data_IF_238975972731
#
_entry.id   IF_238975972731
#
_cell.length_a   1.000
_cell.length_b   1.000
_cell.length_c   1.000
_cell.angle_alpha   90.00
_cell.angle_beta   90.00
_cell.angle_gamma   90.00
#
_symmetry.space_group_name_H-M   'P 1'
#
loop_
_entity.id
_entity.type
_entity.pdbx_description
1 polymer ?
#
# COMPACT_ATOMS: atom_id res chain seq x y z
N UNK A 1 -16.72 -17.17 -0.28
CA UNK A 1 -16.45 -15.94 0.14
C UNK A 1 -15.09 -15.38 0.09
N UNK A 2 -14.72 -14.77 -0.38
CA UNK A 2 -13.29 -14.07 -0.61
C UNK A 2 -13.00 -12.63 -0.01
N UNK A 3 -12.17 -12.76 1.22
CA UNK A 3 -11.91 -11.93 1.95
C UNK A 3 -10.74 -10.56 1.62
N UNK A 4 -10.66 -9.75 1.13
CA UNK A 4 -8.76 -9.38 1.06
C UNK A 4 -8.79 -8.58 2.51
N UNK A 5 -7.25 -8.20 2.40
CA UNK A 5 -7.06 -6.79 3.69
C UNK A 5 -6.17 -5.59 2.50
N UNK A 6 -7.02 -4.76 3.00
CA UNK A 6 -5.99 -3.27 2.52
C UNK A 6 -4.62 -3.34 2.75
N UNK A 7 -3.48 -3.57 2.70
CA UNK A 7 -2.25 -3.02 2.70
C UNK A 7 -2.00 -1.73 3.36
N UNK A 8 -1.26 -0.75 4.80
CA UNK A 8 -1.82 0.03 5.35
C UNK A 8 -0.87 0.78 4.39
N UNK A 9 -1.13 2.14 4.32
CA UNK A 9 -0.39 3.04 2.80
C UNK A 9 0.62 3.64 3.46
N UNK A 10 0.28 4.56 4.63
CA UNK A 10 1.66 5.63 5.35
C UNK A 10 2.00 4.84 6.53
N UNK A 11 1.31 4.21 7.19
CA UNK A 11 1.03 3.45 8.69
C UNK A 11 2.72 2.15 8.73
N UNK A 12 2.43 1.89 7.37
CA UNK A 12 3.69 0.36 7.09
C UNK A 12 5.06 1.13 7.08
N UNK A 13 4.98 2.60 6.42
CA UNK A 13 6.65 2.91 5.87
C UNK A 13 6.82 2.42 4.84
N UNK A 14 8.48 2.56 4.95
CA UNK A 14 9.11 2.27 3.94
C UNK A 14 10.27 1.43 4.06
N UNK A 15 10.28 0.69 5.37
CA UNK A 15 11.17 -0.67 5.88
C UNK A 15 10.48 -2.26 5.02
N UNK A 16 11.39 -2.40 4.02
CA UNK A 16 11.00 -3.63 3.25
C UNK A 16 10.40 -4.79 4.45
N UNK A 17 11.30 -5.19 5.47
CA UNK A 17 11.00 -6.41 6.08
C UNK A 17 9.42 -6.25 6.47
N UNK A 18 9.12 -5.49 7.13
CA UNK A 18 7.59 -4.65 7.77
C UNK A 18 6.38 -5.15 6.67
N UNK A 19 7.25 -5.00 4.85
CA UNK A 19 6.21 -4.88 4.34
C UNK A 19 5.78 -6.43 3.59
N UNK A 20 6.77 -7.24 3.91
CA UNK A 20 7.06 -8.57 3.96
C UNK A 20 6.31 -9.58 5.09
N UNK A 21 6.57 -8.60 6.15
CA UNK A 21 6.10 -9.76 6.97
C UNK A 21 4.56 -9.20 7.53
N UNK A 22 3.95 -7.89 6.93
CA UNK A 22 2.75 -7.99 6.82
C UNK A 22 2.44 -8.78 5.65
N UNK A 23 2.64 -8.81 4.53
CA UNK A 23 1.88 -9.92 3.43
C UNK A 23 2.07 -10.69 4.22
N UNK A 24 3.07 -11.50 4.53
CA UNK A 24 2.61 -13.19 4.68
C UNK A 24 2.18 -13.45 6.22
N UNK A 25 1.97 -12.89 6.94
CA UNK A 25 0.76 -12.99 7.68
C UNK A 25 -0.55 -12.36 7.52
N UNK A 26 -0.65 -11.80 6.75
CA UNK A 26 -2.12 -12.29 5.91
C UNK A 26 -2.25 -12.75 5.13
N UNK A 27 -1.49 -13.39 4.66
CA UNK A 27 -1.13 -15.03 3.40
C UNK A 27 -1.85 -16.23 4.44
N UNK A 28 -0.78 -16.51 5.63
CA UNK A 28 -1.11 -17.27 7.11
C UNK A 28 -2.53 -17.23 7.43
N UNK A 29 -3.19 -15.63 7.75
CA UNK A 29 -4.23 -15.45 8.18
C UNK A 29 -5.70 -15.95 7.06
N UNK A 30 -5.44 -16.39 6.05
CA UNK A 30 -6.26 -16.51 5.24
C UNK A 30 -6.74 -15.92 4.28
N UNK A 31 -6.42 -14.72 3.84
CA UNK A 31 -6.35 -13.46 3.00
C UNK A 31 -6.66 -13.89 1.93
N UNK A 32 -7.09 -13.46 0.46
CA UNK A 32 -6.93 -13.72 -0.53
C UNK A 32 -6.61 -12.95 -1.19
N UNK A 33 -6.35 -11.84 -1.08
CA UNK A 33 -5.51 -10.57 -1.79
C UNK A 33 -5.27 -9.49 -0.85
N UNK A 34 -4.30 -8.83 -1.46
CA UNK A 34 -4.02 -7.23 -0.44
C UNK A 34 -4.73 -6.59 -1.94
N UNK A 35 -5.23 -5.47 -0.73
CA UNK A 35 -5.13 -3.97 -1.94
C UNK A 35 -4.31 -2.93 -1.58
N UNK A 36 -3.65 -2.29 -2.37
CA UNK A 36 -2.55 -0.88 -2.01
C UNK A 36 -3.47 0.06 -3.42
N UNK A 37 -3.29 1.49 -2.85
CA UNK A 37 -3.91 2.19 -3.67
C UNK A 37 -2.22 2.75 -3.50
N UNK A 38 -2.66 3.87 -5.00
CA UNK A 38 -1.31 4.77 -5.55
C UNK A 38 -2.20 5.95 -5.60
N UNK A 39 -0.86 6.68 -5.86
CA UNK A 39 -1.11 8.26 -5.20
C UNK A 39 -0.15 9.13 -6.25
N UNK A 40 -0.46 9.06 -7.86
CA UNK A 40 0.64 9.12 -8.51
C UNK A 40 0.28 10.86 -8.86
N UNK A 41 -0.99 11.12 -9.30
CA UNK A 41 -0.92 12.62 -8.95
C UNK A 41 -0.21 13.78 -7.56
N UNK A 42 0.67 14.44 -7.98
CA UNK A 42 1.13 15.07 -7.13
C UNK A 42 0.04 16.32 -6.52
N UNK A 43 -0.95 15.60 -5.39
CA UNK A 43 -1.55 16.39 -4.68
C UNK A 43 -0.95 17.32 -3.84
N UNK A 44 -0.65 18.60 -4.29
CA UNK A 44 0.05 19.80 -3.92
C UNK A 44 -1.45 20.30 -3.50
N UNK A 45 -1.89 20.39 -1.87
CA UNK A 45 -2.87 21.54 -1.90
C UNK A 45 -2.27 23.14 -2.01
N UNK A 46 -1.17 23.81 -2.76
CA UNK A 46 -1.17 24.72 -3.02
C UNK A 46 -1.63 25.10 -4.70
N UNK A 47 -1.27 24.02 -5.52
CA UNK A 47 -2.00 23.74 -6.93
C UNK A 47 -3.30 23.47 -7.16
N UNK A 48 -3.89 22.45 -6.32
CA UNK A 48 -4.93 21.96 -6.65
C UNK A 48 -5.77 22.19 -5.64
N UNK A 49 -7.14 22.33 -5.49
CA UNK A 49 -8.49 22.07 -4.46
C UNK A 49 -8.94 20.89 -4.49
N UNK A 50 -8.28 19.83 -3.79
CA UNK A 50 -8.40 18.27 -3.56
C UNK A 50 -8.83 18.29 -2.43
N UNK A 51 -9.96 16.85 -1.73
CA UNK A 51 -10.65 16.43 -0.97
C UNK A 51 -10.27 15.38 -0.47
N UNK A 52 -9.63 15.54 1.10
CA UNK A 52 -9.43 13.64 1.25
C UNK A 52 -8.01 14.15 2.25
N UNK A 53 -7.46 12.92 2.89
CA UNK A 53 -6.62 13.28 3.88
C UNK A 53 -5.45 12.89 3.30
N UNK A 54 -4.86 12.68 2.03
CA UNK A 54 -3.31 12.96 1.26
C UNK A 54 -3.36 14.11 0.53
N UNK A 55 -2.06 14.05 0.75
CA UNK A 55 -1.16 15.14 -0.05
C UNK A 55 0.20 14.52 -0.86
N UNK A 56 0.86 15.32 -1.52
CA UNK A 56 2.03 15.07 -2.22
C UNK A 56 3.11 14.26 -1.43
N UNK A 57 3.07 14.87 0.37
CA UNK A 57 4.05 14.66 0.54
C UNK A 57 3.73 12.77 1.74
N UNK A 58 2.79 13.13 1.31
CA UNK A 58 2.08 10.81 1.84
C UNK A 58 2.48 10.48 1.14
N UNK A 59 3.17 9.21 2.09
CA UNK A 59 3.96 8.10 1.12
C UNK A 59 3.24 7.01 1.25
N UNK A 60 3.52 6.53 -0.28
CA UNK A 60 2.62 5.70 -1.33
C UNK A 60 3.74 4.65 -1.63
N UNK A 61 3.60 3.33 -1.63
CA UNK A 61 4.58 2.59 -2.49
C UNK A 61 3.95 2.40 -3.79
N UNK A 62 4.78 2.36 -5.02
CA UNK A 62 4.09 1.98 -5.93
C UNK A 62 3.72 0.48 -6.47
N UNK A 63 2.56 0.39 -6.69
CA UNK A 63 1.64 -1.16 -6.81
C UNK A 63 2.82 -1.99 -7.55
N UNK A 64 3.15 -1.40 -8.73
CA UNK A 64 3.70 -2.73 -9.39
C UNK A 64 5.26 -3.06 -9.31
N UNK A 65 5.79 -2.29 -8.23
CA UNK A 65 6.82 -2.59 -7.99
C UNK A 65 6.86 -3.38 -6.57
N UNK A 66 5.80 -2.80 -5.48
CA UNK A 66 5.30 -3.50 -4.25
C UNK A 66 4.85 -5.08 -4.73
N UNK A 67 3.70 -5.10 -5.44
CA UNK A 67 3.50 -6.02 -5.54
C UNK A 67 4.35 -7.24 -6.79
N UNK A 68 5.33 -6.57 -7.37
CA UNK A 68 6.22 -7.54 -8.23
C UNK A 68 7.44 -7.77 -7.44
N UNK A 69 7.70 -7.22 -6.04
CA UNK A 69 8.58 -7.36 -4.96
C UNK A 69 7.76 -8.72 -3.98
N UNK A 70 6.77 -8.58 -3.63
CA UNK A 70 6.18 -9.08 -2.65
C UNK A 70 5.49 -10.83 -3.54
N UNK A 71 5.37 -10.93 -4.85
CA UNK A 71 5.25 -12.12 -5.65
C UNK A 71 6.32 -13.05 -5.55
N UNK A 72 7.49 -12.71 -4.94
CA UNK A 72 8.85 -13.51 -4.84
C UNK A 72 8.37 -14.42 -3.08
N UNK A 73 7.84 -13.46 -2.36
CA UNK A 73 7.85 -14.16 -1.21
C UNK A 73 6.69 -14.40 -0.35
N UNK A 74 5.51 -14.57 -1.24
CA UNK A 74 4.18 -14.61 -0.65
C UNK A 74 3.82 -16.14 -1.95
#
# INVERSE_FOLDING_TARGET
MKLGVVFPQTEIGADPAACRDFAQAAEELGYAHLLAFDHVLGADPAAHTLTGPYTHESMFHEPMVLFGWLAALT
#
